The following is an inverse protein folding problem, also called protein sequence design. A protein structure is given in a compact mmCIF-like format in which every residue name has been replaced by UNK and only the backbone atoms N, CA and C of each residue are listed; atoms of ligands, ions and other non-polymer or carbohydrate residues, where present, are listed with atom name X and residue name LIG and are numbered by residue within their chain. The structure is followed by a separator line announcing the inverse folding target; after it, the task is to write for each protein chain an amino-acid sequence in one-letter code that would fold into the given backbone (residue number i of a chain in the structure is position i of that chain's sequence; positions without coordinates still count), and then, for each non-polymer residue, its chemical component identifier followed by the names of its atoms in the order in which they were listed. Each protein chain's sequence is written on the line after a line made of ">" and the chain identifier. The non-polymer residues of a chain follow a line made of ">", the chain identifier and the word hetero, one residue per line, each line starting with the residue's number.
data_IF_249193638786
#
_entry.id   IF_249193638786
#
_cell.length_a   1.000
_cell.length_b   1.000
_cell.length_c   1.000
_cell.angle_alpha   90.00
_cell.angle_beta   90.00
_cell.angle_gamma   90.00
#
_symmetry.space_group_name_H-M   'P 1'
#
loop_
_entity.id
_entity.type
_entity.pdbx_description
1 polymer ?
#
# COMPACT_ATOMS: atom_id res chain seq x y z
N UNK A 1 1.17 -5.84 9.96
CA UNK A 1 2.43 -6.51 9.92
C UNK A 1 3.58 -6.06 11.17
N UNK A 2 3.87 -6.68 12.27
CA UNK A 2 4.46 -6.02 13.73
C UNK A 2 3.96 -6.70 14.91
N UNK A 3 2.90 -7.03 14.64
CA UNK A 3 2.40 -7.29 15.91
C UNK A 3 3.01 -8.76 16.61
N UNK A 4 2.88 -9.93 15.90
CA UNK A 4 3.29 -11.03 16.02
C UNK A 4 5.12 -10.79 17.19
N UNK A 5 6.14 -9.74 16.18
CA UNK A 5 7.29 -9.27 16.44
C UNK A 5 7.44 -8.49 17.94
N UNK A 6 6.25 -8.07 18.29
CA UNK A 6 6.38 -7.17 19.01
C UNK A 6 5.49 -8.23 20.75
N UNK A 7 4.61 -9.28 20.05
CA UNK A 7 4.41 -10.35 20.96
C UNK A 7 5.25 -10.70 21.37
N UNK A 8 6.05 -11.15 20.57
CA UNK A 8 7.53 -11.96 21.26
C UNK A 8 8.62 -11.22 21.66
N UNK A 9 8.24 -9.85 21.76
CA UNK A 9 8.78 -9.14 22.70
C UNK A 9 8.22 -8.86 24.08
N UNK A 10 7.05 -8.93 23.88
CA UNK A 10 6.11 -8.70 25.41
C UNK A 10 6.42 -10.49 26.08
N UNK A 11 6.86 -11.30 25.63
CA UNK A 11 6.63 -12.51 25.84
C UNK A 11 7.92 -12.68 26.32
N UNK A 12 9.08 -12.07 26.11
CA UNK A 12 10.35 -11.99 26.52
C UNK A 12 11.02 -12.96 25.74
N UNK A 13 10.79 -13.17 24.43
CA UNK A 13 11.30 -14.32 23.51
C UNK A 13 12.31 -13.62 23.08
N UNK A 14 12.24 -11.79 22.53
CA UNK A 14 13.22 -11.26 21.82
C UNK A 14 13.30 -10.31 22.81
N UNK A 15 14.87 -9.10 22.23
CA UNK A 15 14.74 -7.72 22.58
C UNK A 15 13.75 -7.02 22.04
N UNK A 16 13.53 -5.62 22.44
CA UNK A 16 12.61 -4.74 21.51
C UNK A 16 13.38 -4.41 20.84
N UNK A 17 14.84 -4.06 20.68
CA UNK A 17 15.50 -3.83 19.39
C UNK A 17 14.83 -4.30 18.00
N UNK A 18 15.49 -6.11 18.79
CA UNK A 18 14.95 -7.17 17.51
C UNK A 18 13.45 -7.32 16.78
N UNK A 19 12.72 -6.94 17.86
CA UNK A 19 11.38 -6.92 17.50
C UNK A 19 11.15 -5.83 16.84
N UNK A 20 12.00 -4.48 16.90
CA UNK A 20 11.41 -2.98 15.80
C UNK A 20 12.23 -3.65 14.60
N UNK A 21 13.12 -4.15 14.45
CA UNK A 21 14.56 -4.66 13.61
C UNK A 21 13.51 -5.58 12.46
N UNK A 22 12.92 -6.63 13.36
CA UNK A 22 12.25 -7.47 12.22
C UNK A 22 10.78 -7.07 12.12
N UNK A 23 10.56 -5.95 12.67
CA UNK A 23 8.84 -5.50 12.05
C UNK A 23 9.16 -4.39 10.84
N UNK A 24 10.09 -3.88 10.65
CA UNK A 24 10.81 -3.00 9.99
C UNK A 24 10.98 -3.63 8.33
N UNK A 25 12.04 -4.94 8.96
CA UNK A 25 12.20 -5.87 7.67
C UNK A 25 10.78 -6.32 7.08
N UNK A 26 9.96 -7.07 7.50
CA UNK A 26 8.75 -7.51 7.67
C UNK A 26 7.74 -6.46 6.35
N UNK A 27 7.87 -5.04 7.48
CA UNK A 27 7.44 -4.59 6.61
C UNK A 27 7.64 -3.80 5.25
N UNK A 28 8.71 -3.92 5.27
CA UNK A 28 9.90 -3.44 3.43
C UNK A 28 9.44 -4.48 2.91
N UNK A 29 9.55 -6.12 3.48
CA UNK A 29 8.93 -7.40 2.05
C UNK A 29 7.29 -6.83 2.38
N UNK A 30 6.68 -6.40 2.48
CA UNK A 30 5.32 -6.52 2.38
C UNK A 30 5.01 -5.22 1.26
N UNK A 31 5.63 -4.29 1.76
CA UNK A 31 5.26 -3.01 0.97
C UNK A 31 5.68 -3.56 -0.72
N UNK A 32 6.79 -4.27 -0.49
CA UNK A 32 7.96 -4.79 -1.94
C UNK A 32 6.71 -6.11 -2.49
N UNK A 33 6.11 -6.63 -2.14
CA UNK A 33 4.83 -7.52 -2.49
C UNK A 33 3.88 -7.08 -2.86
N UNK A 34 3.35 -5.75 -2.13
CA UNK A 34 1.89 -4.98 -2.51
C UNK A 34 2.60 -4.30 -4.22
N UNK A 35 3.96 -3.28 -4.16
CA UNK A 35 4.55 -3.13 -5.44
C UNK A 35 4.56 -4.35 -6.83
N UNK A 36 4.79 -5.46 -6.24
CA UNK A 36 5.20 -6.31 -7.35
C UNK A 36 3.44 -7.24 -7.37
N UNK A 37 2.43 -6.81 -6.60
CA UNK A 37 1.40 -7.67 -6.78
C UNK A 37 0.45 -6.28 -7.85
N UNK A 38 0.75 -5.01 -7.35
CA UNK A 38 -0.17 -4.37 -8.42
C UNK A 38 0.91 -4.03 -9.57
N UNK A 39 1.75 -4.32 -10.06
CA UNK A 39 2.55 -3.95 -10.93
C UNK A 39 1.58 -5.38 -11.97
N UNK A 40 1.41 -6.26 -11.84
CA UNK A 40 1.09 -7.40 -12.41
C UNK A 40 -0.28 -8.02 -12.73
N UNK A 41 -1.12 -7.64 -11.24
CA UNK A 41 -2.06 -7.83 -11.10
C UNK A 41 -3.59 -6.75 -11.33
N UNK A 42 -3.21 -5.84 -11.45
CA UNK A 42 -4.17 -4.56 -12.20
C UNK A 42 -4.56 -4.47 -13.47
N UNK A 43 -5.93 -4.55 -13.72
CA UNK A 43 -6.46 -4.87 -14.78
C UNK A 43 -6.13 -3.30 -15.92
N UNK A 44 -6.81 -3.35 -17.16
CA UNK A 44 -6.62 -2.48 -18.19
C UNK A 44 -7.97 -1.84 -17.90
N UNK A 45 -6.99 0.06 -17.80
CA UNK A 45 -7.81 1.11 -17.05
C UNK A 45 -7.52 1.30 -16.12
N UNK A 46 -6.52 0.29 -15.01
CA UNK A 46 -6.52 0.91 -13.66
C UNK A 46 -6.26 2.18 -13.14
N UNK A 47 -6.49 3.35 -12.89
CA UNK A 47 -6.60 4.37 -12.62
C UNK A 47 -5.16 4.66 -11.59
N UNK A 48 -4.19 5.19 -11.40
CA UNK A 48 -2.92 5.47 -10.68
C UNK A 48 -2.82 6.91 -10.35
N UNK A 49 -3.35 7.15 -8.85
CA UNK A 49 -3.06 8.02 -8.02
C UNK A 49 -2.00 8.43 -7.87
N UNK A 50 -1.20 9.49 -7.66
CA UNK A 50 -0.18 10.19 -7.13
C UNK A 50 0.12 10.85 -5.60
N UNK A 51 0.10 10.09 -4.74
CA UNK A 51 -0.15 10.26 -3.46
C UNK A 51 0.73 11.66 -2.99
N UNK A 52 1.38 11.88 -3.92
CA UNK A 52 2.07 13.07 -3.19
C UNK A 52 1.97 14.50 -3.83
N UNK A 53 0.85 14.44 -4.76
CA UNK A 53 0.21 15.67 -5.56
C UNK A 53 -0.79 16.24 -4.31
N UNK A 54 -1.24 17.09 -4.54
CA UNK A 54 -2.33 17.81 -3.20
C UNK A 54 -3.42 17.09 -3.40
N UNK A 55 -4.42 17.56 -2.51
CA UNK A 55 -5.68 16.14 -2.66
C UNK A 55 -6.55 16.63 -3.82
N UNK A 56 -6.42 18.04 -4.06
CA UNK A 56 -7.61 18.75 -5.15
C UNK A 56 -7.36 18.31 -6.59
N UNK A 57 -6.08 17.53 -6.63
CA UNK A 57 -5.47 17.40 -7.71
C UNK A 57 -5.92 15.51 -8.03
N UNK A 58 -5.10 15.40 -6.60
CA UNK A 58 -6.02 13.59 -6.55
C UNK A 58 -7.40 13.48 -6.96
N UNK A 59 -8.50 13.81 -6.31
CA UNK A 59 -9.97 14.25 -6.58
C UNK A 59 -9.87 14.53 -8.01
N UNK A 60 -9.31 15.49 -8.19
CA UNK A 60 -9.77 16.02 -9.87
C UNK A 60 -9.75 14.75 -10.98
N UNK A 61 -8.11 13.88 -10.58
CA UNK A 61 -7.92 13.33 -11.21
C UNK A 61 -8.65 11.59 -11.44
N UNK A 62 -8.99 11.28 -10.35
CA UNK A 62 -10.41 10.07 -10.14
C UNK A 62 -11.49 10.78 -10.46
N UNK A 63 -11.93 11.62 -10.43
CA UNK A 63 -13.32 12.20 -10.75
C UNK A 63 -13.26 12.57 -12.24
N UNK A 64 -12.16 12.62 -13.19
CA UNK A 64 -11.87 12.86 -14.86
C UNK A 64 -12.15 10.89 -14.79
N UNK A 65 -11.87 10.25 -14.65
CA UNK A 65 -11.12 8.79 -14.77
C UNK A 65 -12.48 8.17 -14.30
N UNK A 66 -13.26 8.81 -13.65
CA UNK A 66 -14.77 8.09 -13.54
C UNK A 66 -15.68 8.67 -14.85
N UNK A 67 -15.92 9.90 -15.05
CA UNK A 67 -16.13 10.32 -16.34
C UNK A 67 -16.15 9.73 -17.30
N UNK A 68 -15.07 9.81 -17.52
CA UNK A 68 -14.72 9.03 -19.14
C UNK A 68 -15.09 7.51 -19.15
N UNK A 69 -15.15 6.48 -18.21
CA UNK A 69 -15.64 5.67 -18.60
C UNK A 69 -17.25 5.46 -18.09
N UNK A 70 -17.74 6.24 -17.47
CA UNK A 70 -19.44 6.67 -17.61
C UNK A 70 -19.62 6.72 -18.82
N UNK A 71 -19.41 7.79 -19.42
CA UNK A 71 -19.86 8.57 -21.21
C UNK A 71 -19.31 7.22 -22.02
N UNK A 72 -18.26 6.12 -22.07
CA UNK A 72 -18.06 5.30 -22.68
C UNK A 72 -19.05 4.04 -22.94
N UNK A 73 -19.64 4.15 -21.62
CA UNK A 73 -20.97 2.64 -21.38
C UNK A 73 -22.06 3.03 -21.68
N UNK A 74 -22.59 4.55 -22.17
CA UNK A 74 -23.96 4.89 -22.93
C UNK A 74 -23.96 5.08 -24.38
#
# INVERSE_FOLDING_TARGET
>A
VGYREMADHLEGRITLEEAVERTRVATRQYARRQVTWFRHQLGPGTVKVDGTAPLEAQCAHVTRAWRERTVKAT
#
